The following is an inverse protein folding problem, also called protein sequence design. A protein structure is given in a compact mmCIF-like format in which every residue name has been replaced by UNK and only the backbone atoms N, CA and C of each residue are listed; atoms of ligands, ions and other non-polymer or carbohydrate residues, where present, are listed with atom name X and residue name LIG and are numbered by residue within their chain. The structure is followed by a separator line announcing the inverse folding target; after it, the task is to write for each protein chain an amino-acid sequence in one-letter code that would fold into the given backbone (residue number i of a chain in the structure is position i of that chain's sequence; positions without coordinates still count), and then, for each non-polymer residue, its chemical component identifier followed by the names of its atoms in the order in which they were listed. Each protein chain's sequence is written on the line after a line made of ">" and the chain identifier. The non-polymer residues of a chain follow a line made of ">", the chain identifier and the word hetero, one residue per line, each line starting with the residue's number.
data_IF_774502654672
#
_entry.id   IF_774502654672
#
_cell.length_a   1.000
_cell.length_b   1.000
_cell.length_c   1.000
_cell.angle_alpha   90.00
_cell.angle_beta   90.00
_cell.angle_gamma   90.00
#
_symmetry.space_group_name_H-M   'P 1'
#
loop_
_entity.id
_entity.type
_entity.pdbx_description
1 polymer ?
#
# COMPACT_ATOMS: atom_id res chain seq x y z
N UNK A 1 19.96 -51.30 28.42
CA UNK A 1 18.66 -50.42 28.36
C UNK A 1 18.80 -48.92 28.04
N UNK A 2 19.83 -48.53 28.75
CA UNK A 2 20.24 -46.26 29.07
C UNK A 2 20.16 -46.24 27.05
N UNK A 3 20.99 -47.31 26.20
CA UNK A 3 21.47 -47.11 24.84
C UNK A 3 19.96 -47.02 23.99
N UNK A 4 19.27 -48.08 24.12
CA UNK A 4 17.91 -48.64 23.57
C UNK A 4 17.43 -47.23 23.49
N UNK A 5 17.25 -46.78 24.69
CA UNK A 5 16.33 -45.53 24.65
C UNK A 5 16.74 -43.91 23.65
N UNK A 6 18.46 -44.15 23.79
CA UNK A 6 18.75 -43.13 23.24
C UNK A 6 18.34 -43.25 21.66
N UNK A 7 18.62 -44.50 21.14
CA UNK A 7 18.51 -45.05 20.04
C UNK A 7 17.14 -44.55 19.29
N UNK A 8 16.11 -44.94 20.40
CA UNK A 8 14.30 -44.86 20.13
C UNK A 8 13.87 -42.90 20.10
N UNK A 9 14.41 -42.29 21.31
CA UNK A 9 14.40 -40.98 21.05
C UNK A 9 15.29 -40.05 19.78
N UNK A 10 16.02 -40.32 19.23
CA UNK A 10 16.71 -39.49 17.66
C UNK A 10 15.86 -40.50 16.76
N UNK A 11 15.12 -41.63 16.85
CA UNK A 11 14.20 -41.95 15.84
C UNK A 11 13.07 -41.65 15.76
N UNK A 12 12.68 -41.20 16.96
CA UNK A 12 11.20 -40.10 17.08
C UNK A 12 11.57 -38.56 16.40
N UNK A 13 12.68 -38.31 17.04
CA UNK A 13 13.18 -36.85 16.39
C UNK A 13 12.81 -36.68 14.51
N UNK A 14 13.51 -37.92 14.28
CA UNK A 14 13.92 -37.69 12.07
C UNK A 14 12.37 -38.22 11.73
N UNK A 15 10.88 -38.67 12.14
CA UNK A 15 9.98 -39.22 12.01
C UNK A 15 8.97 -37.75 12.25
N UNK A 16 9.81 -36.52 12.99
CA UNK A 16 8.17 -35.89 13.47
C UNK A 16 8.18 -34.71 12.44
N UNK A 17 9.54 -34.68 11.69
CA UNK A 17 9.32 -33.48 10.36
C UNK A 17 8.20 -33.55 9.44
N UNK A 18 7.42 -33.38 9.57
CA UNK A 18 6.02 -32.88 8.49
C UNK A 18 5.96 -31.72 7.57
N UNK A 19 6.16 -32.12 6.27
CA UNK A 19 5.64 -31.11 5.35
C UNK A 19 4.20 -30.60 5.30
N UNK A 20 3.73 -30.38 6.25
CA UNK A 20 2.66 -30.03 5.90
C UNK A 20 2.00 -28.61 5.04
N UNK A 21 0.98 -28.46 4.44
CA UNK A 21 0.96 -27.65 3.15
C UNK A 21 0.87 -26.40 4.36
N UNK A 22 1.62 -24.96 3.88
CA UNK A 22 1.61 -23.74 4.95
C UNK A 22 0.87 -22.85 3.82
N UNK A 23 -0.69 -22.65 4.26
CA UNK A 23 -1.28 -21.17 4.05
C UNK A 23 -0.36 -20.61 2.97
N UNK A 24 -0.17 -20.22 1.95
CA UNK A 24 0.64 -19.24 1.28
C UNK A 24 -0.78 -18.15 1.05
N UNK A 25 0.51 -17.07 1.91
CA UNK A 25 -0.80 -15.38 2.29
C UNK A 25 -1.22 -15.06 0.55
N UNK A 26 -2.33 -14.67 1.07
CA UNK A 26 -2.67 -14.10 0.03
C UNK A 26 -2.31 -12.66 -0.51
N UNK A 27 -1.55 -12.71 -1.33
CA UNK A 27 -1.11 -11.66 -2.15
C UNK A 27 -2.45 -10.39 -2.65
N UNK A 28 -1.72 -9.30 -1.96
CA UNK A 28 -3.28 -8.06 -2.27
C UNK A 28 -2.04 -7.53 -3.38
N UNK A 29 -2.73 -6.79 -4.76
CA UNK A 29 -2.45 -6.34 -5.47
C UNK A 29 -1.55 -4.86 -4.57
N UNK A 30 -0.16 -4.50 -4.57
CA UNK A 30 0.18 -3.46 -4.12
C UNK A 30 0.20 -2.48 -5.28
N UNK A 31 -0.06 -1.20 -5.50
CA UNK A 31 -0.17 -0.68 -6.27
C UNK A 31 1.95 0.23 -6.55
N UNK A 32 2.46 -0.56 -6.64
CA UNK A 32 4.12 -0.18 -6.81
C UNK A 32 4.28 1.27 -7.34
N UNK A 33 4.39 2.47 -6.43
CA UNK A 33 4.43 3.44 -7.15
C UNK A 33 6.04 4.19 -7.12
N UNK A 34 6.50 4.50 -8.21
CA UNK A 34 7.63 4.92 -8.02
C UNK A 34 8.26 5.71 -7.14
N UNK A 35 9.51 4.93 -6.82
CA UNK A 35 10.46 5.68 -5.82
C UNK A 35 10.64 7.12 -6.24
N UNK A 36 10.62 8.25 -5.39
CA UNK A 36 11.68 9.34 -5.38
C UNK A 36 11.76 9.88 -4.53
N UNK A 37 12.76 10.48 -3.70
CA UNK A 37 12.95 11.04 -2.91
C UNK A 37 13.10 12.48 -2.59
N UNK A 38 12.18 13.30 -3.41
CA UNK A 38 11.58 14.73 -3.30
C UNK A 38 9.99 14.88 -3.98
N UNK A 39 9.52 15.51 -2.91
CA UNK A 39 8.16 16.14 -2.69
C UNK A 39 7.89 17.43 -3.03
N UNK A 40 6.53 17.37 -3.85
CA UNK A 40 6.26 19.28 -3.80
C UNK A 40 4.95 19.47 -3.14
N UNK A 41 4.54 20.64 -2.99
CA UNK A 41 3.63 20.89 -2.24
C UNK A 41 2.48 21.03 -3.06
N UNK A 42 1.18 19.95 -2.75
CA UNK A 42 0.21 20.38 -3.70
C UNK A 42 -0.84 21.85 -3.04
N UNK A 43 -0.57 22.95 -3.19
CA UNK A 43 -1.44 23.98 -2.42
C UNK A 43 -2.96 24.47 -3.26
N UNK A 44 -3.78 24.57 -2.80
CA UNK A 44 -4.77 25.17 -3.75
C UNK A 44 -5.61 26.07 -2.74
N UNK A 45 -5.77 27.24 -3.50
CA UNK A 45 -6.11 28.04 -2.66
C UNK A 45 -7.80 28.13 -2.30
N UNK A 46 -8.50 27.20 -2.93
CA UNK A 46 -9.97 27.12 -3.05
C UNK A 46 -10.59 25.79 -2.81
N UNK A 47 -9.62 24.97 -2.03
CA UNK A 47 -9.91 23.62 -1.62
C UNK A 47 -9.06 23.40 -0.15
N UNK A 48 -10.02 22.86 0.41
CA UNK A 48 -9.80 22.94 1.64
C UNK A 48 -9.05 21.27 2.40
N UNK A 49 -8.00 21.22 1.50
CA UNK A 49 -6.88 20.16 1.34
C UNK A 49 -5.38 20.75 1.01
N UNK A 50 -4.68 20.49 1.77
CA UNK A 50 -3.10 20.62 1.73
C UNK A 50 -2.29 19.27 1.89
N UNK A 51 -1.23 19.03 0.40
CA UNK A 51 -1.08 17.53 0.52
C UNK A 51 0.40 17.79 -0.49
N UNK A 52 1.21 16.73 0.21
CA UNK A 52 2.86 16.62 -0.44
C UNK A 52 2.55 15.39 -1.71
N UNK A 53 2.80 15.80 -2.80
CA UNK A 53 2.67 14.81 -3.90
C UNK A 53 4.57 14.67 -3.98
N UNK A 54 4.90 13.84 -5.06
CA UNK A 54 6.06 13.45 -5.62
C UNK A 54 6.03 13.87 -6.54
N UNK A 55 7.46 15.03 -7.04
CA UNK A 55 7.59 15.87 -7.94
C UNK A 55 7.45 15.38 -9.54
N UNK A 56 7.69 13.74 -10.09
CA UNK A 56 6.99 13.64 -11.07
C UNK A 56 6.15 13.47 -11.56
N UNK A 57 5.20 13.81 -10.23
CA UNK A 57 3.19 13.76 -10.78
C UNK A 57 2.93 14.92 -11.65
N UNK A 58 2.20 14.71 -12.68
CA UNK A 58 1.37 16.03 -13.30
C UNK A 58 0.25 16.01 -12.64
N UNK A 59 0.30 17.37 -12.36
CA UNK A 59 -1.24 17.90 -11.56
C UNK A 59 -1.76 18.69 -13.60
N UNK A 60 -2.98 18.20 -13.19
CA UNK A 60 -3.95 18.84 -13.15
C UNK A 60 -5.41 19.14 -12.94
N UNK A 61 -5.57 20.32 -13.27
CA UNK A 61 -6.78 20.30 -12.64
C UNK A 61 -8.42 20.29 -13.61
N UNK A 62 -9.26 19.28 -13.70
CA UNK A 62 -10.25 19.30 -14.61
C UNK A 62 -11.54 19.96 -14.42
N UNK A 63 -11.47 20.40 -12.65
CA UNK A 63 -12.23 21.17 -12.07
C UNK A 63 -11.90 22.14 -10.99
N UNK A 64 -11.48 23.38 -10.87
CA UNK A 64 -10.51 23.86 -9.80
C UNK A 64 -11.73 24.28 -9.12
N UNK A 65 -13.10 24.76 -9.42
CA UNK A 65 -14.22 25.53 -8.54
C UNK A 65 -14.49 24.27 -7.62
N UNK A 66 -14.97 22.79 -8.21
CA UNK A 66 -15.22 21.75 -7.44
C UNK A 66 -13.73 21.15 -6.50
N UNK A 67 -12.91 21.71 -6.87
CA UNK A 67 -11.27 20.69 -6.26
C UNK A 67 -11.47 19.24 -6.86
N UNK A 68 -11.64 19.25 -8.43
CA UNK A 68 -11.43 17.89 -8.82
C UNK A 68 -9.61 18.18 -9.64
N UNK A 69 -8.84 17.67 -9.12
CA UNK A 69 -7.54 17.67 -9.26
C UNK A 69 -6.97 16.24 -9.77
N UNK A 70 -6.34 15.94 -11.04
CA UNK A 70 -6.04 14.16 -11.05
C UNK A 70 -4.41 14.62 -10.89
N UNK A 71 -3.92 13.78 -10.42
CA UNK A 71 -2.86 13.42 -10.35
C UNK A 71 -2.17 12.37 -11.15
N UNK A 72 -1.72 12.69 -12.44
CA UNK A 72 -1.45 11.73 -13.36
C UNK A 72 -0.21 11.32 -13.00
N UNK A 73 0.48 9.92 -12.76
CA UNK A 73 1.51 9.13 -12.96
C UNK A 73 1.79 8.56 -14.55
N UNK A 74 2.57 9.12 -15.34
CA UNK A 74 2.78 8.53 -16.82
C UNK A 74 3.09 7.17 -16.61
N UNK A 75 4.71 6.93 -15.71
CA UNK A 75 5.23 5.86 -15.70
C UNK A 75 4.82 4.54 -15.57
N UNK A 76 3.35 4.64 -14.93
CA UNK A 76 2.59 3.80 -14.79
C UNK A 76 1.39 3.52 -14.74
N UNK A 77 0.86 4.68 -15.87
CA UNK A 77 -0.20 4.77 -16.84
C UNK A 77 -1.72 4.82 -15.54
N UNK A 78 -0.97 5.32 -14.57
CA UNK A 78 -2.23 5.69 -13.43
C UNK A 78 -2.60 7.26 -13.23
N UNK A 79 -4.15 7.40 -12.74
CA UNK A 79 -4.31 8.69 -12.51
C UNK A 79 -5.17 8.36 -11.39
N UNK A 80 -4.96 9.59 -10.34
CA UNK A 80 -5.24 9.39 -8.93
C UNK A 80 -6.36 10.56 -9.21
N UNK A 81 -7.79 10.52 -9.33
CA UNK A 81 -8.63 11.17 -9.08
C UNK A 81 -8.57 12.35 -7.46
N UNK A 82 -8.58 13.20 -7.50
CA UNK A 82 -8.30 13.84 -6.13
C UNK A 82 -10.16 14.31 -6.14
N UNK A 83 -10.80 14.77 -5.45
CA UNK A 83 -11.79 15.60 -4.85
C UNK A 83 -12.42 15.92 -3.95
N UNK A 84 -12.93 16.95 -4.02
CA UNK A 84 -13.06 17.66 -2.50
C UNK A 84 -14.78 17.52 -2.23
N UNK A 85 -15.76 17.15 -1.54
CA UNK A 85 -17.16 17.57 -1.20
C UNK A 85 -16.63 18.23 0.31
N UNK A 86 -17.80 19.56 0.07
CA UNK A 86 -17.73 20.40 1.65
C UNK A 86 -19.04 19.75 2.35
N UNK A 87 -18.53 19.59 3.56
CA UNK A 87 -19.61 19.10 4.32
C UNK A 87 -19.90 20.01 5.08
N UNK A 88 -21.52 19.83 5.42
CA UNK A 88 -22.24 21.19 5.71
C UNK A 88 -23.00 20.57 7.32
N UNK A 89 -22.29 20.84 7.98
CA UNK A 89 -22.00 20.57 9.47
C UNK A 89 -22.82 19.50 9.94
N UNK A 90 -23.28 18.46 9.31
CA UNK A 90 -23.84 17.36 9.09
C UNK A 90 -22.78 15.72 9.57
N UNK A 91 -22.02 15.86 10.76
CA UNK A 91 -21.11 15.32 11.21
C UNK A 91 -21.51 14.87 12.96
N UNK A 92 -23.01 15.12 13.08
CA UNK A 92 -23.25 14.50 14.53
C UNK A 92 -22.92 13.23 14.58
#
# INVERSE_FOLDING_TARGET
>A
MRSILLIISLFLGIVSCTNAPIARPTGFMRIGLPASDSSIALTSDFCGFNAQIKDHVKVTYTDSVNCWVDLVYPDIKSTIQLTYKTIDSNLD
#
